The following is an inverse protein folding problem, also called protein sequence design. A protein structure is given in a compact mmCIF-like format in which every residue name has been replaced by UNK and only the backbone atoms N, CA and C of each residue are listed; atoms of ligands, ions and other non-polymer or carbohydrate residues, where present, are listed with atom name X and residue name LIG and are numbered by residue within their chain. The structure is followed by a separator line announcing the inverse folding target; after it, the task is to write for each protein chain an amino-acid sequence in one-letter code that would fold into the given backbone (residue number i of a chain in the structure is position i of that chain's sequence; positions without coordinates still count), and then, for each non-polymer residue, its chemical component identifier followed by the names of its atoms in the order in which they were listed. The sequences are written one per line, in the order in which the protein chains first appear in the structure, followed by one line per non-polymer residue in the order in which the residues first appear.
data_IF_134555534462
#
_entry.id   IF_134555534462
#
_cell.length_a   1.000
_cell.length_b   1.000
_cell.length_c   1.000
_cell.angle_alpha   90.00
_cell.angle_beta   90.00
_cell.angle_gamma   90.00
#
_symmetry.space_group_name_H-M   'P 1'
#
loop_
_entity.id
_entity.type
_entity.pdbx_description
1 polymer ?
#
# COMPACT_ATOMS: atom_id res chain seq x y z
N UNK A 1 -20.73 15.17 27.50
CA UNK A 1 -20.06 14.73 26.67
C UNK A 1 -19.93 15.48 24.87
N UNK A 2 -19.08 16.44 24.56
CA UNK A 2 -19.41 17.44 23.37
C UNK A 2 -19.04 16.98 22.25
N UNK A 3 -20.55 17.23 21.31
CA UNK A 3 -20.18 16.83 20.21
C UNK A 3 -19.35 17.03 19.18
N UNK A 4 -19.13 15.97 18.73
CA UNK A 4 -18.13 15.98 17.73
C UNK A 4 -17.52 17.30 16.76
N UNK A 5 -16.59 17.78 16.64
CA UNK A 5 -16.97 19.07 15.57
C UNK A 5 -17.26 18.56 14.26
N UNK A 6 -17.89 19.38 13.71
CA UNK A 6 -18.44 18.97 12.01
C UNK A 6 -17.31 18.91 11.28
N UNK A 7 -16.50 19.97 11.39
CA UNK A 7 -14.89 19.48 10.76
C UNK A 7 -14.08 18.02 10.44
N UNK A 8 -14.31 17.51 11.64
CA UNK A 8 -13.32 16.23 12.11
C UNK A 8 -14.19 14.97 11.12
N UNK A 9 -15.51 15.28 11.36
CA UNK A 9 -16.11 14.34 10.48
C UNK A 9 -16.44 14.44 8.59
N UNK A 10 -16.04 15.63 8.27
CA UNK A 10 -15.82 16.14 6.61
C UNK A 10 -14.54 15.88 6.73
N UNK A 11 -13.69 16.17 7.15
CA UNK A 11 -11.91 15.21 6.68
C UNK A 11 -12.07 13.90 6.99
N UNK A 12 -12.80 13.19 7.40
CA UNK A 12 -12.42 11.84 7.72
C UNK A 12 -13.55 10.80 6.53
N UNK A 13 -14.37 12.03 6.36
CA UNK A 13 -15.22 11.20 5.20
C UNK A 13 -14.36 11.80 3.95
N UNK A 14 -13.57 12.80 3.72
CA UNK A 14 -13.05 13.03 2.51
C UNK A 14 -11.30 11.84 2.06
N UNK A 15 -11.20 11.64 3.32
CA UNK A 15 -10.11 10.81 3.17
C UNK A 15 -10.24 9.50 2.75
N UNK A 16 -11.84 9.01 3.14
CA UNK A 16 -12.08 7.56 3.16
C UNK A 16 -12.55 7.49 1.98
N UNK A 17 -12.96 8.70 1.23
CA UNK A 17 -13.64 8.92 -0.39
C UNK A 17 -12.31 8.79 -1.22
N UNK A 18 -11.47 9.52 -0.92
CA UNK A 18 -10.38 9.24 -1.42
C UNK A 18 -9.21 8.37 -1.78
N UNK A 19 -9.27 7.34 -0.50
CA UNK A 19 -8.79 5.94 -0.54
C UNK A 19 -9.39 5.13 -1.21
N UNK A 20 -11.11 5.23 -1.23
CA UNK A 20 -11.81 4.14 -2.22
C UNK A 20 -11.64 4.25 -3.76
N UNK A 21 -11.08 5.88 -3.66
CA UNK A 21 -11.47 6.36 -5.23
C UNK A 21 -10.08 5.90 -5.94
N UNK A 22 -9.43 6.12 -5.37
CA UNK A 22 -8.02 5.50 -5.63
C UNK A 22 -8.20 3.99 -6.18
N UNK A 23 -8.52 3.16 -5.18
CA UNK A 23 -8.65 1.63 -4.94
C UNK A 23 -9.43 1.60 -6.35
N UNK A 24 -10.81 2.06 -6.75
CA UNK A 24 -11.36 1.92 -7.80
C UNK A 24 -10.83 2.49 -9.09
N UNK A 25 -10.15 3.32 -9.33
CA UNK A 25 -9.15 3.89 -10.31
C UNK A 25 -8.47 3.09 -10.43
N UNK A 26 -7.53 2.58 -9.86
CA UNK A 26 -6.30 1.47 -9.95
C UNK A 26 -7.26 0.09 -10.50
N UNK A 27 -8.40 -0.31 -10.15
CA UNK A 27 -8.68 -1.44 -9.95
C UNK A 27 -9.12 -1.68 -11.43
N UNK A 28 -9.73 -0.68 -12.14
CA UNK A 28 -10.22 -0.16 -13.47
C UNK A 28 -8.98 -0.42 -14.61
N UNK A 29 -7.96 0.66 -14.12
CA UNK A 29 -6.62 0.78 -14.49
C UNK A 29 -6.29 -0.69 -15.18
N UNK A 30 -6.05 -1.60 -13.92
CA UNK A 30 -5.47 -3.16 -14.24
C UNK A 30 -6.43 -4.18 -15.03
N UNK A 31 -8.03 -3.65 -15.22
CA UNK A 31 -8.91 -4.63 -15.95
C UNK A 31 -8.08 -3.83 -17.72
N UNK A 32 -8.57 -2.89 -17.74
CA UNK A 32 -7.82 -1.97 -18.89
C UNK A 32 -6.78 -2.67 -19.96
N UNK A 33 -5.29 -3.18 -18.74
CA UNK A 33 -4.30 -3.41 -19.02
C UNK A 33 -3.71 -4.83 -19.31
N UNK A 34 -5.09 -5.87 -18.80
CA UNK A 34 -5.23 -6.92 -18.83
C UNK A 34 -4.42 -8.06 -18.06
N UNK A 35 -4.50 -7.11 -16.29
CA UNK A 35 -4.10 -7.72 -15.11
C UNK A 35 -5.39 -7.98 -14.54
N UNK A 36 -6.43 -9.31 -14.41
CA UNK A 36 -7.41 -9.47 -14.11
C UNK A 36 -7.14 -9.98 -12.39
N UNK A 37 -6.05 -10.22 -12.24
CA UNK A 37 -5.32 -10.45 -10.90
C UNK A 37 -5.54 -9.24 -9.91
N UNK A 38 -4.47 -8.35 -10.24
CA UNK A 38 -4.07 -6.97 -9.77
C UNK A 38 -5.74 -6.37 -9.53
N UNK A 39 -6.44 -6.31 -10.30
CA UNK A 39 -7.78 -5.84 -10.88
C UNK A 39 -8.53 -6.08 -9.59
N UNK A 40 -8.64 -7.33 -9.15
CA UNK A 40 -9.22 -8.34 -8.45
C UNK A 40 -9.16 -7.72 -6.83
N UNK A 41 -7.46 -7.92 -6.88
CA UNK A 41 -7.31 -7.16 -5.18
C UNK A 41 -7.41 -5.90 -4.89
N UNK A 42 -7.49 -5.17 -5.69
CA UNK A 42 -7.69 -3.86 -5.78
C UNK A 42 -9.10 -3.06 -5.29
N UNK A 43 -10.01 -4.23 -6.00
CA UNK A 43 -11.36 -3.87 -6.23
C UNK A 43 -11.98 -4.79 -4.90
N UNK A 44 -11.20 -5.77 -3.96
CA UNK A 44 -11.69 -6.44 -3.19
C UNK A 44 -11.37 -5.28 -2.31
N UNK A 45 -9.96 -4.61 -2.40
CA UNK A 45 -9.96 -3.74 -1.36
C UNK A 45 -10.77 -2.34 -1.17
N UNK A 46 -11.12 -1.97 -2.07
CA UNK A 46 -12.51 -0.61 -2.19
C UNK A 46 -13.47 -1.01 -1.34
N UNK A 47 -13.89 -2.54 -2.05
CA UNK A 47 -15.31 -3.26 -1.54
C UNK A 47 -15.16 -3.39 0.39
N UNK A 48 -14.13 -3.72 0.47
CA UNK A 48 -13.92 -3.87 2.28
C UNK A 48 -14.09 -2.13 2.84
N UNK A 49 -13.24 -1.40 2.24
CA UNK A 49 -13.69 0.13 2.38
C UNK A 49 -15.03 0.85 2.68
N UNK A 50 -15.59 0.13 1.35
CA UNK A 50 -16.54 0.33 0.87
C UNK A 50 -17.85 -0.09 2.61
N UNK A 51 -17.81 -1.40 2.30
CA UNK A 51 -18.30 -1.80 4.11
C UNK A 51 -17.82 -1.15 5.04
N UNK A 52 -16.20 -1.34 5.32
CA UNK A 52 -16.60 -0.56 6.38
C UNK A 52 -16.96 1.14 6.84
N UNK A 53 -16.94 1.92 5.75
CA UNK A 53 -17.45 3.14 5.35
C UNK A 53 -19.22 3.19 5.89
N UNK A 54 -19.75 2.10 5.55
CA UNK A 54 -21.16 1.59 6.32
C UNK A 54 -21.30 1.12 7.66
N UNK A 55 -19.85 1.20 8.23
CA UNK A 55 -20.07 0.21 9.81
C UNK A 55 -20.07 -1.03 9.73
N UNK A 56 -20.28 -1.92 8.97
CA UNK A 56 -20.42 -3.29 8.77
C UNK A 56 -19.37 -4.39 9.05
N UNK A 57 -18.13 -3.81 8.77
CA UNK A 57 -17.11 -4.51 8.65
C UNK A 57 -16.53 -3.84 10.54
N UNK A 58 -17.48 -4.50 11.44
CA UNK A 58 -17.22 -3.92 13.35
C UNK A 58 -16.34 -5.18 13.19
N UNK A 59 -15.21 -5.50 13.24
CA UNK A 59 -14.50 -6.25 13.20
C UNK A 59 -13.72 -5.78 14.56
N UNK A 60 -14.07 -6.17 16.30
CA UNK A 60 -13.50 -5.92 17.24
C UNK A 60 -11.89 -6.54 17.59
N UNK A 61 -11.28 -6.09 16.36
CA UNK A 61 -9.96 -6.66 17.07
C UNK A 61 -8.95 -6.00 17.90
N UNK A 62 -9.14 -5.53 19.47
CA UNK A 62 -9.00 -5.38 20.33
C UNK A 62 -7.51 -5.73 20.11
N UNK A 63 -6.34 -5.49 19.68
CA UNK A 63 -5.19 -5.86 20.32
C UNK A 63 -4.71 -5.34 21.50
N UNK A 64 -4.27 -6.39 23.02
CA UNK A 64 -3.91 -5.44 23.79
C UNK A 64 -3.44 -4.29 23.64
N UNK A 65 -3.42 -3.12 24.20
CA UNK A 65 -2.00 -2.08 24.45
C UNK A 65 -1.01 -2.70 24.65
N UNK A 66 -0.23 -2.60 23.43
CA UNK A 66 1.00 -3.93 23.62
C UNK A 66 2.37 -2.66 23.72
N UNK A 67 2.57 -3.02 24.74
CA UNK A 67 3.88 -2.56 25.07
C UNK A 67 5.51 -3.03 24.30
N UNK A 68 5.74 -2.03 23.10
CA UNK A 68 6.85 -2.75 22.49
C UNK A 68 8.15 -3.19 22.87
N UNK A 69 8.10 -4.25 23.48
CA UNK A 69 8.91 -4.97 24.16
C UNK A 69 10.13 -5.28 22.48
N UNK A 70 11.50 -5.61 23.51
CA UNK A 70 12.32 -5.95 22.53
C UNK A 70 12.44 -7.21 21.83
N UNK A 71 11.48 -8.13 21.93
CA UNK A 71 11.07 -9.43 21.80
C UNK A 71 10.60 -9.06 20.52
N UNK A 72 9.38 -8.50 20.52
CA UNK A 72 8.36 -8.02 19.10
C UNK A 72 9.10 -7.45 18.27
N UNK A 73 10.17 -6.44 18.65
CA UNK A 73 11.09 -5.81 17.22
C UNK A 73 11.71 -6.99 16.56
N UNK A 74 12.57 -8.11 17.13
CA UNK A 74 13.01 -9.07 17.33
C UNK A 74 12.58 -9.78 15.86
N UNK A 75 11.16 -10.21 16.21
CA UNK A 75 10.50 -11.31 15.98
C UNK A 75 9.94 -10.16 14.69
N UNK A 76 9.84 -9.07 14.53
CA UNK A 76 9.37 -8.36 13.07
C UNK A 76 10.51 -7.77 12.50
N UNK A 77 11.61 -8.08 12.74
CA UNK A 77 12.90 -7.98 12.20
C UNK A 77 12.94 -9.34 11.27
N UNK A 78 12.98 -10.56 12.49
CA UNK A 78 13.14 -11.51 11.72
C UNK A 78 11.88 -12.25 10.50
N UNK A 79 10.57 -11.84 10.83
CA UNK A 79 10.06 -11.88 9.48
C UNK A 79 9.88 -11.24 8.22
N UNK A 80 10.53 -10.02 8.24
CA UNK A 80 11.13 -9.08 7.21
C UNK A 80 12.13 -9.74 7.34
N UNK A 81 13.21 -9.94 7.26
CA UNK A 81 14.23 -10.79 6.52
C UNK A 81 14.14 -11.70 6.21
N UNK A 82 13.42 -13.05 6.90
CA UNK A 82 12.58 -13.80 5.90
C UNK A 82 11.74 -13.79 4.46
N UNK A 83 11.00 -13.23 5.32
CA UNK A 83 9.77 -12.54 3.64
C UNK A 83 10.78 -11.79 2.58
N UNK A 84 11.73 -10.92 3.03
CA UNK A 84 12.46 -10.58 1.78
C UNK A 84 13.38 -11.72 1.50
N UNK A 85 13.83 -12.37 2.15
CA UNK A 85 14.92 -13.64 1.57
C UNK A 85 14.01 -14.44 0.69
N UNK A 86 12.92 -14.82 1.00
CA UNK A 86 11.91 -15.69 0.07
C UNK A 86 11.62 -15.13 -1.14
N UNK A 87 11.19 -13.60 -0.69
CA UNK A 87 10.69 -12.97 -1.92
C UNK A 87 11.87 -12.96 -3.49
N UNK A 88 13.29 -12.71 -2.09
CA UNK A 88 13.85 -12.45 -2.84
C UNK A 88 15.04 -13.47 -3.83
N UNK A 89 14.43 -14.86 -3.77
CA UNK A 89 14.91 -16.33 -3.99
C UNK A 89 13.45 -17.16 -4.71
N UNK A 90 12.51 -16.40 -5.12
CA UNK A 90 11.00 -17.20 -5.62
C UNK A 90 11.81 -16.15 -7.33
N UNK A 91 10.80 -17.07 -7.65
CA UNK A 91 10.84 -16.68 -9.26
C UNK A 91 9.60 -14.98 -9.43
N UNK A 92 10.24 -14.11 -10.19
CA UNK A 92 9.68 -13.37 -10.43
C UNK A 92 8.53 -13.57 -11.40
N UNK A 93 6.84 -12.87 -11.00
CA UNK A 93 5.93 -12.96 -11.56
C UNK A 93 5.86 -14.03 -11.51
N UNK A 94 5.99 -15.54 -10.72
CA UNK A 94 5.05 -16.76 -10.45
C UNK A 94 4.23 -16.57 -9.46
N UNK A 95 2.99 -17.61 -9.68
CA UNK A 95 1.96 -17.54 -8.89
C UNK A 95 2.36 -17.51 -7.24
N UNK A 96 3.20 -18.66 -7.19
CA UNK A 96 4.36 -18.10 -5.56
C UNK A 96 4.24 -16.90 -4.78
N UNK A 97 5.17 -16.14 -5.96
CA UNK A 97 5.59 -14.90 -5.07
C UNK A 97 4.32 -13.67 -5.22
N UNK A 98 3.35 -14.22 -6.33
CA UNK A 98 2.00 -13.00 -5.43
C UNK A 98 1.27 -13.69 -4.44
N UNK A 99 0.94 -15.14 -4.49
CA UNK A 99 0.51 -16.12 -3.13
C UNK A 99 1.62 -15.30 -1.58
N UNK A 100 2.85 -15.59 -2.38
CA UNK A 100 3.50 -14.67 -0.79
C UNK A 100 2.77 -13.32 -0.35
N UNK A 101 3.06 -12.49 -1.22
CA UNK A 101 2.50 -10.93 -1.05
C UNK A 101 1.36 -10.46 -1.00
N UNK A 102 0.19 -11.24 -1.11
CA UNK A 102 -1.23 -11.27 -1.08
C UNK A 102 -1.12 -11.85 0.51
N UNK A 103 -0.63 -12.94 1.03
CA UNK A 103 -0.87 -13.79 2.08
C UNK A 103 -0.12 -12.69 3.24
N UNK A 104 1.40 -11.96 3.35
CA UNK A 104 1.83 -10.85 3.37
C UNK A 104 0.75 -10.00 3.94
N UNK A 105 0.36 -9.35 3.05
CA UNK A 105 -1.22 -8.26 2.97
C UNK A 105 -2.19 -8.57 3.80
N UNK A 106 -2.72 -10.13 3.65
CA UNK A 106 -3.88 -10.66 4.43
C UNK A 106 -3.32 -10.59 5.75
N UNK A 107 -1.94 -11.21 6.23
CA UNK A 107 -1.91 -11.75 7.50
C UNK A 107 -1.55 -10.33 8.65
N UNK A 108 -0.97 -9.07 7.83
CA UNK A 108 -1.00 -7.90 8.10
C UNK A 108 -1.91 -7.11 8.53
N UNK A 109 -3.06 -6.95 7.70
CA UNK A 109 -4.61 -6.26 7.66
C UNK A 109 -5.21 -6.66 9.24
N UNK A 110 -4.85 -7.45 10.02
CA UNK A 110 -5.35 -7.28 10.96
C UNK A 110 -4.52 -6.44 12.26
N UNK A 111 -3.04 -6.82 11.79
CA UNK A 111 -2.67 -5.66 12.82
C UNK A 111 -2.32 -4.16 12.28
N UNK A 112 -2.94 -4.06 10.67
CA UNK A 112 -3.06 -2.17 10.76
C UNK A 112 -4.15 -2.08 10.94
N UNK A 113 -5.51 -2.74 10.81
CA UNK A 113 -7.16 -3.05 11.51
C UNK A 113 -7.16 -1.99 12.86
N UNK A 114 -6.48 -2.86 14.20
CA UNK A 114 -6.70 -3.49 15.26
C UNK A 114 -6.64 -1.94 16.22
N UNK A 115 -5.91 -0.82 15.49
CA UNK A 115 -5.70 0.75 16.24
C UNK A 115 -6.73 1.39 15.68
N UNK A 116 -7.28 1.61 15.10
CA UNK A 116 -8.15 2.30 14.64
C UNK A 116 -9.34 2.94 15.65
N UNK A 117 -9.41 2.41 17.01
CA UNK A 117 -10.25 2.60 17.74
C UNK A 117 -9.66 3.86 18.94
N UNK A 118 -8.53 4.65 19.10
CA UNK A 118 -7.98 4.95 19.87
C UNK A 118 -7.46 6.39 20.27
N UNK A 119 -6.70 7.08 18.95
CA UNK A 119 -5.84 8.34 19.32
C UNK A 119 -6.91 9.25 18.48
N UNK A 120 -7.08 10.55 18.85
CA UNK A 120 -7.50 11.49 17.65
C UNK A 120 -6.17 11.93 16.68
N UNK A 121 -6.37 12.10 15.90
CA UNK A 121 -5.49 12.31 14.84
C UNK A 121 -4.69 13.69 15.05
N UNK A 122 -3.30 13.27 15.98
CA UNK A 122 -2.07 14.51 16.03
C UNK A 122 -2.46 15.23 14.31
N UNK A 123 -1.49 16.65 14.78
CA UNK A 123 -1.48 17.55 13.48
C UNK A 123 -0.36 16.75 13.02
N UNK A 124 0.07 16.32 11.88
CA UNK A 124 1.27 16.35 11.12
C UNK A 124 2.45 17.08 11.32
N UNK A 125 3.20 17.03 11.99
CA UNK A 125 4.73 18.34 11.53
C UNK A 125 4.75 19.09 10.43
N UNK A 126 4.54 20.25 10.49
CA UNK A 126 5.26 20.94 8.93
C UNK A 126 6.07 20.20 7.90
N UNK A 127 7.33 19.53 8.64
CA UNK A 127 7.94 18.68 8.00
C UNK A 127 7.93 17.47 7.35
N UNK A 128 6.88 16.59 8.24
CA UNK A 128 6.16 15.49 7.76
C UNK A 128 5.19 15.91 6.05
N UNK A 129 4.48 17.02 6.75
CA UNK A 129 3.73 17.17 5.68
C UNK A 129 3.81 17.29 4.76
N UNK A 130 4.93 18.81 4.30
CA UNK A 130 6.13 18.58 3.06
C UNK A 130 6.58 17.46 2.92
N UNK A 131 7.19 16.54 3.34
CA UNK A 131 7.57 15.18 2.88
C UNK A 131 6.63 14.41 1.86
N UNK A 132 5.32 14.17 2.89
CA UNK A 132 4.00 13.87 2.12
C UNK A 132 3.02 14.31 0.67
N UNK A 133 3.30 15.32 0.91
CA UNK A 133 3.01 16.01 -0.29
C UNK A 133 4.00 15.77 -1.67
N UNK A 134 5.86 15.98 -1.15
CA UNK A 134 6.41 16.01 -2.08
C UNK A 134 6.52 14.30 -2.53
N UNK A 135 6.03 13.46 -1.93
CA UNK A 135 6.02 12.06 -2.41
C UNK A 135 4.70 11.87 -3.08
N UNK A 136 3.78 12.36 -2.95
CA UNK A 136 2.53 12.50 -3.15
C UNK A 136 2.66 12.56 -4.55
N UNK A 137 2.89 14.34 -4.98
CA UNK A 137 3.68 14.58 -5.87
C UNK A 137 4.64 13.46 -6.63
N UNK A 138 5.44 13.03 -6.67
CA UNK A 138 6.09 11.88 -7.01
C UNK A 138 5.38 10.56 -7.77
N UNK A 139 4.32 10.44 -6.85
CA UNK A 139 3.65 9.25 -7.10
C UNK A 139 2.53 9.57 -8.05
N UNK A 140 1.96 10.48 -8.06
CA UNK A 140 0.91 11.08 -8.70
C UNK A 140 1.83 11.09 -10.43
N UNK A 141 2.62 11.50 -10.53
CA UNK A 141 3.87 11.73 -11.48
C UNK A 141 3.86 10.65 -12.24
N UNK A 142 4.58 9.52 -11.32
CA UNK A 142 5.07 8.35 -11.96
C UNK A 142 3.41 7.73 -12.41
N UNK A 143 2.35 8.27 -11.69
CA UNK A 143 1.01 7.41 -12.37
C UNK A 143 0.36 7.62 -13.79
N UNK A 144 0.85 9.46 -13.59
CA UNK A 144 0.42 9.81 -14.82
C UNK A 144 1.31 9.18 -16.34
N UNK A 145 2.63 9.18 -16.11
CA UNK A 145 3.48 8.62 -16.54
C UNK A 145 3.26 7.44 -17.18
N UNK A 146 2.87 6.44 -16.53
CA UNK A 146 1.98 4.87 -16.86
C UNK A 146 1.01 4.99 -17.27
N UNK A 147 0.09 6.16 -17.21
CA UNK A 147 -1.09 6.47 -17.54
C UNK A 147 -0.98 6.53 -19.29
N UNK A 148 0.09 7.72 -19.30
CA UNK A 148 0.62 8.33 -20.64
C UNK A 148 1.12 7.21 -21.33
N UNK A 149 2.06 6.72 -21.11
CA UNK A 149 2.94 5.35 -21.73
C UNK A 149 2.01 4.52 -22.31
N UNK A 150 0.87 3.92 -21.54
CA UNK A 150 0.22 3.05 -22.11
C UNK A 150 -0.55 3.20 -22.93
N UNK A 151 -1.51 4.68 -22.99
CA UNK A 151 -2.42 5.10 -24.03
C UNK A 151 -1.04 5.39 -25.64
N UNK A 152 0.08 6.35 -25.40
CA UNK A 152 0.77 6.25 -26.59
C UNK A 152 1.24 4.96 -27.14
N UNK A 153 1.53 4.18 -26.47
CA UNK A 153 1.89 2.67 -26.76
C UNK A 153 1.16 1.96 -27.48
N UNK A 154 -0.74 2.14 -27.54
CA UNK A 154 -1.73 1.72 -27.57
C UNK A 154 -2.53 2.00 -28.96
N UNK A 155 -1.84 3.32 -29.40
CA UNK A 155 -2.33 3.91 -30.46
C UNK A 155 -1.14 4.41 -31.38
N UNK A 156 -0.13 3.82 -31.51
CA UNK A 156 1.26 3.93 -32.19
C UNK A 156 1.59 2.11 -32.78
N UNK A 157 1.00 1.66 -33.52
CA UNK A 157 1.35 0.81 -33.76
C UNK A 157 2.92 0.47 -34.38
N UNK A 158 3.92 -0.20 -33.34
CA UNK A 158 5.24 -0.22 -34.09
C UNK A 158 6.06 0.82 -33.14
N UNK A 159 5.78 1.22 -31.92
CA UNK A 159 6.68 2.12 -30.97
C UNK A 159 6.87 1.75 -29.78
N UNK A 160 6.52 0.12 -29.55
CA UNK A 160 6.33 -0.18 -28.15
C UNK A 160 7.83 -0.06 -27.85
N UNK A 161 8.73 0.25 -28.20
CA UNK A 161 9.85 -0.10 -27.78
C UNK A 161 10.63 1.56 -27.52
N UNK A 162 9.82 2.45 -28.27
CA UNK A 162 10.37 4.15 -28.41
C UNK A 162 10.02 4.51 -26.65
N UNK A 163 8.80 4.12 -25.92
CA UNK A 163 8.40 4.72 -24.49
C UNK A 163 8.49 3.49 -23.44
N UNK A 164 9.51 3.42 -22.81
CA UNK A 164 9.51 2.09 -21.51
C UNK A 164 8.69 2.39 -20.77
N UNK A 165 7.82 1.51 -20.07
CA UNK A 165 7.29 2.42 -18.59
C UNK A 165 8.15 1.84 -17.57
N UNK A 166 7.50 2.68 -16.27
CA UNK A 166 8.46 2.48 -14.96
C UNK A 166 8.99 1.59 -14.87
N UNK A 167 7.74 0.43 -15.25
CA UNK A 167 7.93 -0.93 -14.67
C UNK A 167 8.24 -1.43 -15.21
N UNK A 168 8.80 -1.17 -17.00
CA UNK A 168 9.88 -1.70 -17.94
C UNK A 168 11.63 -1.20 -16.80
N UNK A 169 11.60 -0.39 -16.92
CA UNK A 169 12.97 0.67 -16.23
C UNK A 169 13.43 -0.43 -14.85
N UNK A 170 12.06 -0.57 -14.33
CA UNK A 170 12.54 -1.30 -13.17
C UNK A 170 12.24 -3.21 -12.96
N UNK A 171 11.88 -3.50 -14.07
CA UNK A 171 12.26 -4.56 -14.40
C UNK A 171 13.40 -5.11 -14.20
N UNK A 172 14.49 -5.52 -15.25
CA UNK A 172 15.58 -5.12 -14.98
C UNK A 172 16.59 -5.61 -13.03
N UNK A 173 16.28 -4.50 -12.17
CA UNK A 173 16.78 -4.28 -10.80
C UNK A 173 15.55 -5.20 -10.03
N UNK A 174 14.56 -5.42 -10.38
CA UNK A 174 14.02 -6.81 -9.73
C UNK A 174 14.21 -7.91 -9.96
N UNK A 175 14.42 -8.03 -10.73
CA UNK A 175 15.14 -9.41 -11.73
C UNK A 175 16.51 -10.23 -11.16
N UNK A 176 17.38 -9.14 -10.97
CA UNK A 176 18.28 -8.96 -10.12
C UNK A 176 18.29 -9.24 -8.22
N UNK A 177 18.28 -10.63 -8.21
CA UNK A 177 18.00 -11.08 -6.96
C UNK A 177 18.02 -10.27 -5.70
N UNK A 178 19.53 -9.92 -5.49
CA UNK A 178 20.26 -9.12 -4.23
C UNK A 178 19.49 -7.50 -4.23
N UNK A 179 19.42 -6.66 -5.45
CA UNK A 179 18.68 -5.88 -5.68
C UNK A 179 17.08 -5.87 -5.07
N UNK A 180 16.23 -7.10 -5.32
CA UNK A 180 14.56 -7.12 -4.47
C UNK A 180 15.03 -7.52 -3.09
N UNK A 181 15.78 -8.38 -2.81
CA UNK A 181 15.84 -8.40 -1.30
C UNK A 181 16.28 -7.11 -0.63
N UNK A 182 16.90 -6.17 -0.93
CA UNK A 182 17.44 -4.86 -0.50
C UNK A 182 15.52 -4.17 -0.69
N UNK A 183 15.28 -4.02 -1.70
CA UNK A 183 13.60 -2.88 -1.72
C UNK A 183 12.73 -3.63 -1.52
N UNK A 184 12.30 -5.31 -1.20
CA UNK A 184 11.31 -5.72 0.08
C UNK A 184 11.58 -5.51 1.33
N UNK A 185 12.87 -5.52 1.36
CA UNK A 185 13.76 -5.23 3.02
C UNK A 185 13.31 -3.69 3.20
N UNK A 186 13.50 -2.95 2.32
CA UNK A 186 13.37 -0.97 2.67
C UNK A 186 11.85 -1.03 2.66
N UNK A 187 10.82 -1.83 2.02
CA UNK A 187 9.26 -1.46 1.57
C UNK A 187 8.84 -1.80 2.55
N UNK A 188 9.16 -3.30 3.34
CA UNK A 188 8.38 -3.87 4.79
C UNK A 188 8.71 -3.26 6.24
N UNK A 189 10.34 -2.52 5.84
CA UNK A 189 11.01 -1.70 7.57
C UNK A 189 9.87 -0.43 6.75
N UNK A 190 9.82 0.08 6.02
CA UNK A 190 8.74 1.76 5.53
C UNK A 190 7.90 1.34 6.26
N UNK A 191 6.74 0.24 5.80
CA UNK A 191 5.84 -0.06 6.40
C UNK A 191 5.74 -0.72 7.83
N UNK A 192 6.56 -1.02 8.47
CA UNK A 192 6.59 -1.58 9.87
C UNK A 192 6.77 -0.22 10.60
N UNK A 193 7.75 1.18 10.32
CA UNK A 193 8.14 2.13 10.64
C UNK A 193 6.83 3.02 11.00
N UNK A 194 5.72 3.16 9.69
CA UNK A 194 4.76 4.14 9.64
C UNK A 194 4.24 3.51 10.59
N UNK A 195 4.03 1.94 10.63
CA UNK A 195 2.57 1.30 11.40
C UNK A 195 2.70 1.93 13.00
N UNK A 196 4.66 1.60 13.38
CA UNK A 196 4.67 2.30 14.79
C UNK A 196 4.40 3.23 15.37
N UNK A 197 4.83 4.21 14.21
CA UNK A 197 4.32 5.77 14.09
C UNK A 197 3.07 6.06 14.49
N UNK A 198 1.92 5.07 13.52
CA UNK A 198 0.52 5.68 13.75
C UNK A 198 0.20 5.08 15.11
N UNK A 199 0.85 3.97 15.83
CA UNK A 199 0.23 3.57 17.32
C UNK A 199 1.08 4.26 18.04
N UNK A 200 1.47 5.08 18.08
CA UNK A 200 2.62 6.29 19.08
C UNK A 200 1.71 7.14 19.23
N UNK A 201 0.60 7.90 18.26
CA UNK A 201 0.60 9.47 18.34
C UNK A 201 -1.15 9.35 18.05
#
# INVERSE_FOLDING_TARGET
MPPPSRRRLSATVIMRAGWTGVLLITAVFHVVRGAPVDAAIYALGAVVLIFDAFGWLRIPLRMPPDRDTVSRRVIAGTLIAVASLTLGVTRLYSPADTAIVVGLGVLLLPVAWADRGGAAPQPLSAVIRRTAVAWSIVIVFGCLWEIGIFFLGRDLTGSENAFPALSDLLDPLLAWPHARVVLVACWLLGGYALLRRGRQS
#
